data_IF_564683556827
#
_entry.id   IF_564683556827
#
_cell.length_a   1.000
_cell.length_b   1.000
_cell.length_c   1.000
_cell.angle_alpha   90.00
_cell.angle_beta   90.00
_cell.angle_gamma   90.00
#
_symmetry.space_group_name_H-M   'P 1'
#
loop_
_entity.id
_entity.type
_entity.pdbx_description
1 polymer ?
#
# COMPACT_ATOMS: atom_id res chain seq x y z
N UNK A 1 23.80 15.39 0.06
CA UNK A 1 23.17 14.75 -0.24
C UNK A 1 21.94 14.61 -0.66
N UNK A 2 21.38 13.93 -1.58
CA UNK A 2 19.70 14.87 -2.42
C UNK A 2 18.84 14.08 -0.99
N UNK A 3 18.03 14.93 -0.14
CA UNK A 3 16.84 15.00 0.91
C UNK A 3 16.28 13.80 -0.28
N UNK A 4 15.33 12.69 0.01
CA UNK A 4 14.41 12.07 -0.39
C UNK A 4 12.68 11.76 -0.11
N UNK A 5 12.33 12.24 0.00
CA UNK A 5 10.91 12.20 0.72
C UNK A 5 9.98 11.31 -0.27
N UNK A 6 9.98 10.97 -1.26
CA UNK A 6 9.36 10.01 -1.63
C UNK A 6 9.19 8.64 -1.73
N UNK A 7 9.22 7.98 0.08
CA UNK A 7 9.20 6.94 0.28
C UNK A 7 7.85 6.19 -0.25
N UNK A 8 6.83 6.93 -0.25
CA UNK A 8 5.46 5.87 -0.48
C UNK A 8 5.50 5.17 -2.15
N UNK A 9 6.20 6.09 -2.85
CA UNK A 9 6.09 5.67 -4.08
C UNK A 9 7.43 4.80 -4.32
N UNK A 10 8.57 4.67 -4.03
CA UNK A 10 9.33 3.26 -3.21
C UNK A 10 10.30 3.65 -2.45
N UNK A 11 10.51 2.65 -1.29
CA UNK A 11 11.77 3.16 -0.49
C UNK A 11 13.25 2.10 -1.08
N UNK A 12 14.21 3.18 -0.43
CA UNK A 12 14.99 2.30 -0.79
C UNK A 12 15.37 0.83 0.07
N UNK A 13 16.29 0.06 -0.91
CA UNK A 13 16.18 -1.35 -0.18
C UNK A 13 16.72 -1.98 0.70
N UNK A 14 16.74 -2.37 1.77
CA UNK A 14 17.30 -2.89 2.92
C UNK A 14 18.22 -3.46 2.83
N UNK A 15 19.36 -3.27 3.90
CA UNK A 15 20.86 -4.20 3.60
C UNK A 15 20.41 -5.42 3.73
N UNK A 16 19.79 -6.14 5.43
CA UNK A 16 18.89 -7.16 5.34
C UNK A 16 18.67 -8.27 3.88
N UNK A 17 17.86 -6.81 3.50
CA UNK A 17 17.20 -8.00 2.14
C UNK A 17 18.29 -7.86 0.20
N UNK A 18 18.94 -7.13 0.94
CA UNK A 18 19.99 -7.23 -0.32
C UNK A 18 20.95 -8.64 -0.16
N UNK A 19 21.29 -8.68 1.18
CA UNK A 19 22.33 -9.50 1.73
C UNK A 19 21.44 -11.08 1.71
N UNK A 20 20.11 -11.31 1.39
CA UNK A 20 19.36 -11.99 1.66
C UNK A 20 18.91 -12.91 -0.05
N UNK A 21 18.69 -11.71 -0.51
CA UNK A 21 18.66 -11.68 -1.81
C UNK A 21 20.05 -12.06 -2.90
N UNK A 22 21.16 -11.39 -2.74
CA UNK A 22 22.07 -12.01 -3.22
C UNK A 22 22.70 -13.38 -3.42
N UNK A 23 22.93 -14.03 -2.58
CA UNK A 23 23.14 -15.40 -3.03
C UNK A 23 22.18 -16.38 -4.30
N UNK A 24 20.75 -16.20 -4.40
CA UNK A 24 19.95 -16.52 -5.56
C UNK A 24 20.12 -15.49 -6.78
N UNK A 25 21.02 -14.62 -6.38
CA UNK A 25 21.13 -14.01 -8.24
C UNK A 25 22.28 -14.65 -9.00
N UNK A 26 23.24 -15.70 -7.98
CA UNK A 26 24.55 -15.67 -8.96
C UNK A 26 24.80 -17.45 -8.27
N UNK A 27 25.20 -17.26 -6.89
CA UNK A 27 25.09 -18.76 -6.73
C UNK A 27 24.46 -19.74 -6.83
N UNK A 28 23.07 -19.29 -5.96
CA UNK A 28 22.01 -20.41 -5.71
C UNK A 28 20.66 -20.35 -6.66
N UNK A 29 21.61 -20.52 -8.07
CA UNK A 29 20.56 -19.95 -9.00
C UNK A 29 19.66 -21.17 -9.88
N UNK A 30 19.41 -21.90 -9.05
CA UNK A 30 18.62 -23.45 -9.00
C UNK A 30 17.16 -23.34 -9.03
N UNK A 31 16.42 -23.71 -10.47
CA UNK A 31 15.18 -23.70 -10.28
C UNK A 31 14.13 -24.22 -9.35
N UNK A 32 13.45 -24.10 -8.92
CA UNK A 32 12.60 -24.56 -7.69
C UNK A 32 12.05 -25.91 -7.67
N UNK A 33 11.64 -26.04 -8.88
CA UNK A 33 10.66 -27.03 -9.61
C UNK A 33 11.64 -28.17 -9.45
N UNK A 34 13.16 -27.79 -10.01
CA UNK A 34 13.39 -29.23 -10.09
C UNK A 34 14.15 -30.10 -8.99
N UNK A 35 14.37 -31.24 -8.93
CA UNK A 35 14.50 -32.10 -7.91
C UNK A 35 15.73 -32.61 -7.63
N UNK A 36 17.01 -31.91 -8.16
CA UNK A 36 18.11 -31.92 -7.81
C UNK A 36 18.82 -30.92 -6.78
N UNK A 37 19.92 -31.00 -5.79
CA UNK A 37 19.93 -30.09 -4.84
C UNK A 37 20.26 -28.69 -5.13
N UNK A 38 20.55 -28.10 -6.20
CA UNK A 38 20.05 -26.64 -6.08
C UNK A 38 18.79 -25.97 -6.63
N UNK A 39 17.95 -27.26 -6.84
CA UNK A 39 16.70 -26.87 -7.16
C UNK A 39 16.13 -26.73 -5.70
N UNK A 40 16.44 -27.95 -5.12
CA UNK A 40 15.92 -27.70 -3.61
C UNK A 40 16.59 -27.06 -2.57
N UNK A 41 17.66 -26.57 -2.93
CA UNK A 41 17.92 -24.96 -1.82
C UNK A 41 17.19 -23.89 -2.27
N UNK A 42 16.85 -23.65 -3.48
CA UNK A 42 16.04 -22.55 -3.80
C UNK A 42 14.11 -22.70 -3.21
N UNK A 43 13.60 -24.13 -3.38
CA UNK A 43 12.62 -24.36 -3.13
C UNK A 43 12.58 -24.40 -1.79
N UNK A 44 13.66 -24.90 -0.57
CA UNK A 44 13.34 -24.53 0.57
C UNK A 44 13.38 -22.79 1.09
N UNK A 45 14.51 -22.38 0.29
CA UNK A 45 14.20 -20.72 0.99
C UNK A 45 12.85 -20.03 0.26
N UNK A 46 12.34 -20.17 -0.78
CA UNK A 46 10.78 -19.42 -0.74
C UNK A 46 10.03 -19.92 0.25
N UNK A 47 9.99 -21.32 0.80
CA UNK A 47 9.48 -21.68 1.68
C UNK A 47 9.17 -21.30 2.90
N UNK A 48 10.95 -21.13 3.54
CA UNK A 48 11.46 -20.33 4.02
C UNK A 48 11.00 -18.87 4.35
N UNK A 49 10.85 -18.08 3.26
CA UNK A 49 10.86 -16.58 2.74
C UNK A 49 8.64 -16.75 3.26
N UNK A 50 8.33 -17.90 2.75
CA UNK A 50 6.72 -17.69 3.44
C UNK A 50 6.54 -17.81 4.33
N UNK A 51 7.07 -18.82 5.66
CA UNK A 51 6.74 -18.73 6.64
C UNK A 51 7.17 -17.56 7.39
N UNK A 52 7.99 -17.11 7.21
CA UNK A 52 8.72 -15.80 7.30
C UNK A 52 7.32 -14.49 7.50
N UNK A 53 6.86 -14.67 6.02
CA UNK A 53 6.16 -13.17 5.77
C UNK A 53 5.04 -13.84 7.03
N UNK A 54 4.24 -15.40 6.31
CA UNK A 54 3.13 -15.41 7.37
C UNK A 54 3.17 -15.37 8.96
N UNK A 55 4.28 -15.61 9.59
CA UNK A 55 5.19 -15.12 10.88
C UNK A 55 4.86 -13.67 11.12
N UNK A 56 5.00 -12.61 10.36
CA UNK A 56 4.76 -11.65 10.75
C UNK A 56 3.65 -10.96 10.20
N UNK A 57 2.71 -11.74 9.17
CA UNK A 57 1.37 -11.22 9.49
C UNK A 57 -0.01 -11.87 10.17
N UNK A 58 0.83 -12.96 11.09
CA UNK A 58 0.08 -13.64 11.46
C UNK A 58 -1.33 -14.46 11.04
N UNK A 59 -0.65 -15.07 10.13
CA UNK A 59 -1.25 -16.10 9.48
C UNK A 59 -0.52 -17.15 9.11
N UNK A 60 -1.22 -18.63 8.06
CA UNK A 60 -0.76 -20.00 7.89
C UNK A 60 0.52 -19.20 6.54
N UNK A 61 1.46 -20.05 6.04
CA UNK A 61 2.36 -20.33 5.15
C UNK A 61 1.80 -20.21 3.59
N UNK A 62 0.41 -21.16 3.75
CA UNK A 62 0.16 -21.75 2.63
C UNK A 62 -1.55 -20.53 2.50
N UNK A 63 -1.27 -19.69 2.66
CA UNK A 63 -2.28 -18.61 2.91
C UNK A 63 -1.54 -17.34 1.69
N UNK A 64 -0.24 -17.31 1.74
CA UNK A 64 0.91 -16.70 0.82
C UNK A 64 1.11 -17.15 -0.35
N UNK A 65 0.51 -16.21 -1.33
CA UNK A 65 0.88 -16.59 -2.59
C UNK A 65 1.86 -15.60 -3.51
N UNK A 66 2.72 -15.46 -3.80
CA UNK A 66 3.91 -14.76 -4.36
C UNK A 66 3.20 -14.23 -5.91
N UNK A 67 3.37 -13.13 -6.28
CA UNK A 67 3.27 -12.30 -7.39
C UNK A 67 4.52 -11.51 -7.85
N UNK A 68 4.21 -10.59 -8.75
CA UNK A 68 5.16 -9.68 -9.06
C UNK A 68 5.15 -8.13 -8.42
N UNK A 69 4.34 -8.15 -8.17
CA UNK A 69 4.00 -6.89 -6.92
C UNK A 69 2.18 -6.61 -6.89
N UNK A 70 2.39 -5.27 -6.26
CA UNK A 70 1.10 -5.07 -5.69
C UNK A 70 -0.08 -5.22 -6.46
N UNK A 71 0.40 -4.32 -8.00
CA UNK A 71 -0.73 -4.40 -8.75
C UNK A 71 -1.35 -6.20 -9.55
N UNK A 72 -0.48 -7.08 -9.30
CA UNK A 72 -0.54 -8.37 -10.03
C UNK A 72 -1.48 -8.84 -8.56
N UNK A 73 -0.92 -8.38 -7.62
CA UNK A 73 -2.18 -8.80 -6.09
C UNK A 73 -3.22 -8.46 -6.19
N UNK A 74 -3.42 -7.00 -6.55
CA UNK A 74 -4.81 -6.96 -6.56
C UNK A 74 -5.57 -7.20 -7.78
N UNK A 75 -5.30 -7.50 -8.97
CA UNK A 75 -5.89 -8.06 -10.15
C UNK A 75 -6.43 -9.67 -9.80
N UNK A 76 -5.30 -10.31 -9.02
CA UNK A 76 -5.69 -11.51 -8.65
C UNK A 76 -6.82 -11.87 -8.07
N UNK A 77 -6.62 -10.81 -6.47
CA UNK A 77 -7.74 -10.90 -5.47
C UNK A 77 -9.16 -10.83 -6.34
N UNK A 78 -8.89 -9.53 -6.64
CA UNK A 78 -10.23 -9.28 -7.28
C UNK A 78 -11.13 -9.82 -8.81
N UNK A 79 -10.33 -10.14 -9.87
CA UNK A 79 -10.61 -10.55 -10.97
C UNK A 79 -10.72 -11.92 -10.77
N UNK A 80 -9.64 -12.83 -10.16
CA UNK A 80 -9.87 -14.44 -9.78
C UNK A 80 -10.46 -14.76 -8.65
N UNK A 81 -10.96 -13.64 -7.59
CA UNK A 81 -12.13 -13.75 -7.10
C UNK A 81 -13.52 -13.69 -7.34
N UNK A 82 -13.82 -12.65 -8.08
CA UNK A 82 -14.92 -12.59 -8.90
C UNK A 82 -15.37 -13.58 -10.17
N UNK A 83 -14.19 -13.87 -10.49
CA UNK A 83 -14.50 -15.49 -11.81
C UNK A 83 -14.69 -16.76 -10.94
N UNK A 84 -13.81 -16.60 -9.65
CA UNK A 84 -14.65 -17.53 -8.78
C UNK A 84 -16.00 -17.78 -8.14
N UNK A 85 -16.45 -16.38 -8.06
CA UNK A 85 -17.76 -16.76 -7.19
C UNK A 85 -18.83 -15.75 -8.24
N UNK A 86 -18.76 -15.38 -8.87
CA UNK A 86 -19.79 -14.62 -10.10
C UNK A 86 -21.17 -15.69 -9.76
N UNK A 87 -21.16 -16.95 -10.30
CA UNK A 87 -22.52 -17.20 -9.70
C UNK A 87 -23.16 -17.26 -8.51
N UNK A 88 -22.79 -16.51 -7.33
CA UNK A 88 -23.32 -16.17 -6.18
C UNK A 88 -23.84 -14.72 -6.19
N UNK A 89 -23.40 -13.83 -7.10
CA UNK A 89 -23.60 -12.35 -7.26
C UNK A 89 -22.68 -11.69 -8.08
N UNK A 90 -22.86 -10.48 -8.52
CA UNK A 90 -22.12 -9.92 -9.43
C UNK A 90 -21.91 -8.57 -8.61
N UNK A 91 -22.11 -8.47 -7.28
CA UNK A 91 -22.30 -6.94 -7.00
C UNK A 91 -20.49 -6.43 -6.19
N UNK A 92 -20.00 -5.65 -6.37
CA UNK A 92 -18.79 -5.42 -6.00
C UNK A 92 -19.08 -3.71 -5.18
N UNK A 93 -18.50 -3.44 -3.89
CA UNK A 93 -18.05 -2.37 -2.89
C UNK A 93 -16.84 -1.86 -2.52
N UNK A 94 -16.60 -0.91 -3.32
CA UNK A 94 -15.15 0.04 -3.14
C UNK A 94 -15.52 1.22 -3.32
N UNK A 95 -14.13 1.92 -2.46
CA UNK A 95 -14.39 3.43 -2.77
C UNK A 95 -14.04 4.19 -3.87
N UNK A 96 -14.18 5.72 -3.72
CA UNK A 96 -12.93 6.58 -4.98
C UNK A 96 -11.66 7.32 -4.66
N UNK A 97 -11.34 6.55 -3.85
CA UNK A 97 -9.68 7.05 -3.51
C UNK A 97 -8.84 5.78 -3.69
N UNK A 98 -9.03 4.25 -4.47
CA UNK A 98 -8.43 3.80 -4.48
C UNK A 98 -7.64 3.11 -5.40
N UNK A 99 -6.47 3.00 -5.48
CA UNK A 99 -5.29 2.79 -5.80
C UNK A 99 -5.83 2.39 -7.27
N UNK A 100 -5.35 3.17 -8.65
CA UNK A 100 -5.77 2.73 -9.84
C UNK A 100 -5.36 1.27 -10.26
N UNK A 101 -5.03 0.32 -9.91
CA UNK A 101 -4.42 -1.38 -9.87
C UNK A 101 -6.45 -1.99 -9.41
N UNK A 102 -7.11 -1.21 -7.98
CA UNK A 102 -8.38 -1.97 -7.99
C UNK A 102 -9.48 -1.32 -8.71
N UNK A 103 -9.24 -0.12 -9.21
CA UNK A 103 -10.29 0.55 -9.95
C UNK A 103 -10.46 0.50 -11.24
N UNK A 104 -9.18 0.06 -11.97
CA UNK A 104 -9.05 -0.55 -13.53
C UNK A 104 -9.50 -1.56 -13.12
N UNK A 105 -9.28 -2.81 -12.48
CA UNK A 105 -9.50 -3.91 -12.37
C UNK A 105 -11.18 -4.23 -12.19
N UNK A 106 -12.02 -3.04 -11.32
CA UNK A 106 -13.47 -3.29 -11.15
C UNK A 106 -14.04 -2.57 -11.92
N UNK A 107 -13.23 -1.96 -13.01
CA UNK A 107 -13.92 -0.96 -13.98
C UNK A 107 -14.11 -2.18 -15.41
N UNK A 108 -13.01 -3.05 -15.66
CA UNK A 108 -12.89 -3.98 -16.40
C UNK A 108 -14.06 -4.89 -16.39
N UNK A 109 -14.06 -5.30 -14.91
CA UNK A 109 -15.17 -6.74 -14.25
C UNK A 109 -16.61 -6.08 -14.63
N UNK A 110 -16.96 -4.43 -14.72
CA UNK A 110 -18.03 -3.98 -14.73
C UNK A 110 -17.95 -3.85 -16.77
N UNK A 111 -17.33 -3.40 -17.26
CA UNK A 111 -17.70 -3.77 -18.90
C UNK A 111 -17.43 -4.78 -19.35
N UNK A 112 -16.90 -5.84 -18.74
CA UNK A 112 -16.40 -7.12 -19.56
C UNK A 112 -17.23 -8.36 -18.91
N UNK A 113 -17.65 -8.42 -18.20
CA UNK A 113 -18.20 -9.50 -16.76
C UNK A 113 -19.79 -9.23 -16.55
N UNK A 114 -19.85 -8.03 -16.53
CA UNK A 114 -21.19 -7.51 -16.05
C UNK A 114 -21.25 -7.43 -14.74
N UNK A 115 -20.05 -7.10 -13.50
CA UNK A 115 -20.11 -6.61 -12.40
C UNK A 115 -20.89 -5.37 -12.21
N UNK A 116 -21.51 -5.47 -11.38
CA UNK A 116 -22.35 -4.30 -10.40
C UNK A 116 -21.56 -3.34 -9.40
N UNK A 117 -21.36 -2.30 -9.91
CA UNK A 117 -20.62 -2.00 -8.71
C UNK A 117 -21.05 -0.63 -7.64
N UNK A 118 -20.93 -0.20 -6.33
CA UNK A 118 -21.26 0.82 -5.58
C UNK A 118 -19.64 1.42 -5.23
N UNK A 119 -19.76 2.61 -5.75
CA UNK A 119 -18.43 3.66 -4.90
C UNK A 119 -18.84 4.13 -3.86
N UNK A 120 -18.18 3.89 -3.10
CA UNK A 120 -18.22 5.10 -1.65
C UNK A 120 -17.35 6.18 -1.35
N UNK A 121 -17.83 7.25 -1.60
CA UNK A 121 -17.96 8.57 -1.40
C UNK A 121 -17.48 8.62 0.02
N UNK A 122 -15.94 8.77 0.45
CA UNK A 122 -15.31 9.40 1.26
C UNK A 122 -15.74 10.65 1.84
N UNK A 123 -15.58 11.05 3.28
CA UNK A 123 -14.97 12.04 3.78
C UNK A 123 -14.02 13.29 3.28
N UNK A 124 -14.23 14.62 3.98
CA UNK A 124 -13.14 15.70 3.82
C UNK A 124 -11.63 15.21 4.41
N UNK A 125 -11.75 14.08 5.23
CA UNK A 125 -10.56 13.20 5.86
C UNK A 125 -10.21 12.33 4.87
N UNK A 126 -11.11 11.86 3.74
CA UNK A 126 -10.66 10.52 3.22
C UNK A 126 -11.17 9.35 3.51
N UNK A 127 -11.86 9.33 4.77
CA UNK A 127 -12.47 7.97 5.43
C UNK A 127 -13.70 7.62 5.03
N UNK A 128 -13.82 6.23 4.95
CA UNK A 128 -15.05 5.57 4.73
C UNK A 128 -15.49 4.51 6.47
N UNK A 129 -16.72 4.89 6.97
CA UNK A 129 -17.37 4.12 7.28
C UNK A 129 -17.86 3.10 7.06
N UNK A 130 -17.84 2.11 8.71
CA UNK A 130 -18.52 0.74 8.43
C UNK A 130 -19.80 0.53 8.60
N UNK A 131 -20.45 2.03 8.61
CA UNK A 131 -21.99 1.89 8.73
C UNK A 131 -22.36 2.18 6.82
N UNK A 132 -21.38 3.15 6.49
CA UNK A 132 -21.65 3.30 4.49
C UNK A 132 -21.69 2.01 4.23
N UNK A 133 -20.36 1.23 4.22
CA UNK A 133 -20.01 -0.24 3.96
C UNK A 133 -21.20 -1.33 4.32
N UNK A 134 -21.86 -1.19 5.13
CA UNK A 134 -23.17 -2.48 5.18
C UNK A 134 -24.57 -1.78 5.06
N UNK A 135 -24.48 -0.47 4.63
CA UNK A 135 -25.86 -0.26 4.15
C UNK A 135 -25.33 -0.10 2.30
N UNK A 136 -24.79 -0.57 2.30
CA UNK A 136 -24.17 -0.54 0.68
C UNK A 136 -24.34 -2.30 0.37
N UNK A 137 -24.80 -2.93 1.55
CA UNK A 137 -24.46 -4.06 0.70
C UNK A 137 -25.95 -4.96 0.33
N UNK A 138 -25.70 -5.05 -0.86
CA UNK A 138 -27.14 -6.35 -1.50
C UNK A 138 -26.97 -7.52 -1.44
N UNK A 139 -28.14 -7.91 -1.70
CA UNK A 139 -27.97 -10.12 -1.62
C UNK A 139 -27.22 -10.35 -2.36
N UNK A 140 -27.26 -9.45 -3.40
CA UNK A 140 -26.37 -10.12 -4.83
C UNK A 140 -24.47 -9.81 -4.28
N UNK A 141 -24.25 -8.84 -3.27
CA UNK A 141 -22.58 -8.42 -3.10
C UNK A 141 -21.67 -9.64 -2.73
N UNK A 142 -20.71 -9.68 -3.31
CA UNK A 142 -20.12 -10.91 -3.45
C UNK A 142 -18.58 -10.13 -2.48
N UNK A 143 -18.20 -8.94 -2.90
CA UNK A 143 -17.06 -8.80 -2.62
C UNK A 143 -17.22 -7.28 -2.18
N UNK A 144 -16.24 -6.85 -0.76
CA UNK A 144 -16.21 -5.56 -0.77
C UNK A 144 -13.78 -5.28 -0.94
N UNK A 145 -13.70 -4.49 -1.66
CA UNK A 145 -12.63 -3.67 -1.91
C UNK A 145 -12.34 -2.14 -1.32
N UNK A 146 -11.16 -2.39 -0.53
CA UNK A 146 -11.03 -1.11 0.56
C UNK A 146 -9.48 -0.93 0.75
N UNK A 147 -8.52 -0.42 0.43
CA UNK A 147 -7.52 -0.08 0.55
C UNK A 147 -6.95 -0.21 2.11
N UNK A 148 -6.26 -0.50 2.60
CA UNK A 148 -6.14 -0.27 4.27
C UNK A 148 -5.56 1.22 4.56
N UNK A 149 -4.80 1.96 3.70
CA UNK A 149 -4.10 3.16 4.21
C UNK A 149 -3.99 4.03 2.58
N UNK A 150 -4.27 4.92 2.42
CA UNK A 150 -4.19 5.55 1.20
C UNK A 150 -2.50 5.88 0.83
N UNK A 151 -1.70 6.17 -0.42
CA UNK A 151 -0.93 6.25 -0.83
C UNK A 151 -0.65 7.65 -0.79
N UNK A 152 -1.54 8.30 -1.28
CA UNK A 152 -1.31 9.95 -1.15
C UNK A 152 -1.29 10.68 -0.10
N UNK A 153 -2.80 10.91 0.91
CA UNK A 153 -2.86 11.67 1.79
C UNK A 153 -2.79 10.95 2.93
N UNK A 154 -2.52 9.50 2.88
CA UNK A 154 -1.69 9.03 4.01
C UNK A 154 -3.05 8.19 5.03
N UNK A 155 -4.15 8.58 5.03
CA UNK A 155 -5.40 8.51 5.69
C UNK A 155 -5.86 7.07 5.75
N UNK A 156 -5.93 6.61 6.92
CA UNK A 156 -6.07 5.28 7.23
C UNK A 156 -7.22 4.37 7.61
N UNK A 157 -7.88 3.38 7.13
CA UNK A 157 -9.20 3.61 6.46
C UNK A 157 -9.57 2.25 7.93
N UNK A 158 -10.83 2.06 8.15
CA UNK A 158 -11.38 1.87 9.36
C UNK A 158 -11.50 0.04 9.51
N UNK A 159 -10.11 -0.37 8.91
CA UNK A 159 -10.16 -1.86 8.25
C UNK A 159 -11.25 -3.07 9.01
N UNK A 160 -10.87 -2.76 10.67
CA UNK A 160 -11.15 -3.56 11.38
C UNK A 160 -12.65 -3.28 11.50
N UNK A 161 -13.40 -2.65 11.77
CA UNK A 161 -14.92 -2.49 11.63
C UNK A 161 -15.46 -2.61 10.48
N UNK A 162 -15.09 -2.59 9.54
CA UNK A 162 -15.46 -3.11 8.19
C UNK A 162 -15.05 -4.58 8.07
N UNK A 163 -13.90 -4.93 8.30
CA UNK A 163 -13.98 -6.62 8.59
C UNK A 163 -14.80 -7.33 9.34
N UNK A 164 -15.42 -6.63 9.94
CA UNK A 164 -16.13 -6.95 11.18
C UNK A 164 -17.80 -7.03 10.58
N UNK A 165 -17.79 -6.02 9.60
CA UNK A 165 -19.27 -5.88 8.96
C UNK A 165 -18.95 -7.29 7.75
N UNK A 166 -18.51 -7.45 7.09
CA UNK A 166 -17.97 -8.54 5.72
C UNK A 166 -17.92 -9.94 6.40
N UNK A 167 -17.45 -10.32 7.44
CA UNK A 167 -17.39 -11.47 8.29
C UNK A 167 -18.97 -11.48 8.91
N UNK A 168 -19.50 -10.78 9.49
CA UNK A 168 -21.08 -10.80 9.56
C UNK A 168 -22.02 -11.15 8.79
N UNK A 169 -21.54 -10.59 7.79
CA UNK A 169 -23.07 -10.89 6.54
C UNK A 169 -22.26 -11.89 5.04
N UNK A 170 -21.15 -12.28 5.71
CA UNK A 170 -20.45 -13.61 4.64
C UNK A 170 -20.10 -13.32 3.71
N UNK A 171 -19.33 -12.11 3.03
CA UNK A 171 -19.20 -11.26 2.35
C UNK A 171 -17.65 -11.26 2.12
N UNK A 172 -16.63 -11.45 1.14
CA UNK A 172 -15.74 -11.41 0.96
C UNK A 172 -14.57 -10.10 1.33
N UNK A 173 -14.10 -9.73 1.84
CA UNK A 173 -13.24 -8.65 2.13
C UNK A 173 -11.37 -8.89 1.45
N UNK A 174 -11.51 -7.63 0.55
CA UNK A 174 -10.19 -7.69 -0.38
C UNK A 174 -9.81 -6.05 -0.05
N UNK A 175 -8.56 -6.26 0.61
CA UNK A 175 -7.49 -4.84 1.34
C UNK A 175 -6.19 -4.90 1.01
N UNK A 176 -6.05 -3.76 -0.26
CA UNK A 176 -4.88 -3.21 -0.68
C UNK A 176 -4.11 -2.73 0.74
N UNK A 177 -3.13 -3.58 1.01
CA UNK A 177 -2.76 -2.92 2.02
C UNK A 177 -1.09 -3.03 1.86
N UNK A 178 -0.95 -2.26 0.49
CA UNK A 178 0.41 -1.78 -0.10
C UNK A 178 1.35 -0.86 1.01
N UNK A 179 0.41 0.15 1.38
CA UNK A 179 0.77 1.39 2.21
C UNK A 179 0.95 0.98 3.50
N UNK A 180 0.23 -0.50 4.23
CA UNK A 180 0.11 -1.01 5.21
C UNK A 180 1.18 -1.84 5.96
N UNK A 181 1.68 -2.56 5.56
CA UNK A 181 2.27 -3.98 5.88
C UNK A 181 4.00 -3.46 6.13
N UNK A 182 4.29 -3.68 6.95
CA UNK A 182 5.52 -2.85 6.94
C UNK A 182 5.50 -2.07 7.96
N UNK A 183 4.44 -1.07 7.91
CA UNK A 183 4.04 0.09 8.47
C UNK A 183 2.93 0.15 9.64
N UNK A 184 2.30 -0.18 9.66
CA UNK A 184 1.05 -0.97 10.86
C UNK A 184 0.87 -1.76 11.17
N UNK A 185 0.91 -1.93 12.55
CA UNK A 185 0.75 -2.85 13.37
C UNK A 185 -1.07 -3.87 12.96
N UNK A 186 -0.95 -5.26 12.63
CA UNK A 186 -2.14 -5.70 12.13
C UNK A 186 -2.18 -7.24 12.23
N UNK A 187 -2.79 -7.92 12.55
CA UNK A 187 -2.52 -9.36 12.36
C UNK A 187 -3.67 -10.41 11.88
N UNK A 188 -3.41 -11.53 10.80
CA UNK A 188 -4.84 -11.63 9.90
C UNK A 188 -5.27 -12.69 10.64
N UNK A 189 -5.23 -13.04 12.05
CA UNK A 189 -6.34 -14.29 12.64
C UNK A 189 -4.44 -15.81 12.88
N UNK A 190 -5.53 -16.56 13.37
CA UNK A 190 -5.13 -17.73 14.01
C UNK A 190 -3.85 -18.41 12.99
N UNK A 191 -2.43 -18.00 13.65
CA UNK A 191 -1.37 -18.41 13.86
C UNK A 191 -1.28 -19.57 14.55
N UNK A 192 -1.55 -21.05 14.92
CA UNK A 192 -0.65 -21.74 16.05
C UNK A 192 0.74 -22.04 15.39
N UNK A 193 1.55 -21.10 16.37
CA UNK A 193 2.70 -21.13 15.92
C UNK A 193 3.41 -19.93 15.33
N UNK A 194 2.43 -18.97 15.47
CA UNK A 194 2.94 -17.59 15.02
C UNK A 194 3.42 -16.97 16.04
N UNK A 195 4.78 -15.57 16.18
CA UNK A 195 5.54 -15.42 17.11
C UNK A 195 4.45 -14.38 18.00
N UNK A 196 5.10 -13.87 18.90
CA UNK A 196 4.42 -12.82 19.66
C UNK A 196 3.47 -11.45 19.20
N UNK A 197 2.19 -11.82 18.98
CA UNK A 197 1.33 -10.55 18.45
C UNK A 197 2.19 -8.93 18.58
N UNK A 198 1.72 -8.19 17.40
CA UNK A 198 1.96 -6.79 17.87
C UNK A 198 1.62 -6.27 18.57
N UNK A 199 1.63 -5.86 20.16
CA UNK A 199 1.26 -5.04 21.26
C UNK A 199 0.16 -4.50 20.81
N UNK A 200 -1.68 -4.22 21.07
CA UNK A 200 -2.72 -3.54 21.18
C UNK A 200 -3.11 -4.32 19.37
N UNK A 201 -2.70 -5.26 19.11
CA UNK A 201 -3.69 -5.95 17.80
C UNK A 201 -4.11 -7.07 18.52
N UNK A 202 -5.35 -7.23 18.14
CA UNK A 202 -5.71 -8.54 18.52
C UNK A 202 -6.28 -9.29 17.24
N UNK A 203 -6.20 -10.68 17.03
CA UNK A 203 -6.11 -11.57 15.96
C UNK A 203 -7.79 -11.13 15.45
N UNK A 204 -8.80 -11.30 16.24
CA UNK A 204 -9.96 -10.65 16.06
C UNK A 204 -10.60 -9.72 15.32
N UNK A 205 -9.51 -8.65 15.61
CA UNK A 205 -9.84 -7.38 14.47
C UNK A 205 -10.06 -7.73 12.95
N UNK A 206 -8.75 -8.50 12.65
CA UNK A 206 -8.81 -8.05 10.99
C UNK A 206 -9.42 -9.76 10.47
N UNK A 207 -9.82 -10.91 11.37
CA UNK A 207 -10.13 -12.02 10.62
C UNK A 207 -11.14 -12.14 9.85
N UNK A 208 -12.22 -11.09 9.20
CA UNK A 208 -12.64 -10.51 8.26
C UNK A 208 -12.51 -10.59 7.12
N UNK A 209 -11.18 -10.31 7.28
CA UNK A 209 -10.38 -10.40 6.26
C UNK A 209 -10.24 -11.54 5.02
N UNK A 210 -10.37 -11.86 3.99
CA UNK A 210 -10.28 -12.60 2.97
C UNK A 210 -9.24 -12.81 2.18
N UNK A 211 -8.63 -11.80 1.40
CA UNK A 211 -7.63 -10.99 0.69
C UNK A 211 -6.89 -10.26 1.15
N UNK A 212 -5.72 -9.67 0.94
CA UNK A 212 -4.68 -8.80 1.55
C UNK A 212 -3.28 -8.63 0.34
N UNK A 213 -3.58 -7.50 -0.59
CA UNK A 213 -2.43 -7.32 -1.12
C UNK A 213 -0.93 -6.44 -0.63
N UNK A 214 0.17 -6.85 -1.06
CA UNK A 214 1.37 -6.61 -0.51
C UNK A 214 2.32 -6.44 -1.33
N UNK A 215 3.42 -5.28 -1.50
CA UNK A 215 4.52 -4.44 -2.40
C UNK A 215 5.49 -4.17 -1.72
N UNK A 216 6.91 -5.47 -1.66
CA UNK A 216 7.67 -5.11 -0.82
C UNK A 216 8.79 -4.27 -0.77
N UNK A 217 9.14 -3.69 -2.42
CA UNK A 217 9.08 -2.43 -2.06
C UNK A 217 8.72 -1.18 -1.78
N UNK A 218 7.27 -1.27 -1.15
CA UNK A 218 7.37 -0.01 -0.15
C UNK A 218 7.47 -0.41 1.38
N UNK A 219 8.49 -1.35 1.74
CA UNK A 219 8.82 -1.64 3.12
C UNK A 219 10.54 -2.06 3.20
N UNK A 220 11.01 -1.60 1.89
CA UNK A 220 12.30 -1.54 1.84
C UNK A 220 12.62 -3.05 1.38
N UNK A 221 11.79 -4.22 0.51
CA UNK A 221 11.73 -4.86 -0.26
C UNK A 221 12.23 -4.57 -1.82
N UNK A 222 13.22 -5.46 -2.45
CA UNK A 222 12.89 -5.75 -4.04
C UNK A 222 11.89 -5.10 -4.65
N UNK A 223 11.95 -4.14 -5.93
CA UNK A 223 10.81 -4.37 -6.79
C UNK A 223 10.61 -5.66 -7.89
N UNK A 224 9.43 -5.93 -8.40
CA UNK A 224 9.73 -7.00 -9.21
C UNK A 224 8.69 -8.35 -7.99
N UNK A 225 8.80 -8.07 -7.22
CA UNK A 225 8.00 -8.81 -6.30
C UNK A 225 6.95 -8.17 -5.42
N UNK A 226 5.62 -9.47 -5.48
CA UNK A 226 4.43 -8.83 -4.53
C UNK A 226 4.07 -10.43 -3.53
N UNK A 227 3.06 -10.12 -2.85
CA UNK A 227 2.23 -11.28 -2.42
C UNK A 227 1.21 -10.91 -2.07
N UNK A 228 0.01 -11.95 -2.28
CA UNK A 228 -1.13 -12.09 -1.73
C UNK A 228 -1.86 -12.62 -0.69
N UNK A 229 -2.29 -12.25 0.75
CA UNK A 229 -2.46 -13.09 1.45
C UNK A 229 -3.88 -13.56 0.91
N UNK A 230 -4.34 -14.76 0.82
CA UNK A 230 -5.52 -15.70 0.65
C UNK A 230 -5.99 -16.23 1.73
N UNK A 231 -6.90 -15.87 2.66
CA UNK A 231 -7.15 -16.85 3.63
C UNK A 231 -8.19 -18.08 2.88
N UNK A 232 -7.65 -19.49 4.08
CA UNK A 232 -7.76 -20.74 4.08
C UNK A 232 -9.34 -20.81 3.54
N UNK A 233 -9.80 -21.34 2.41
CA UNK A 233 -11.21 -21.85 1.80
C UNK A 233 -11.83 -20.87 1.14
N UNK A 234 -10.72 -19.87 0.22
CA UNK A 234 -11.23 -18.72 -0.71
C UNK A 234 -10.48 -19.11 -1.71
N UNK A 235 -12.07 -19.46 -2.18
CA UNK A 235 -11.98 -19.62 -4.49
C UNK A 235 -11.50 -18.68 -4.85
N UNK A 236 -10.66 -18.82 -5.74
CA UNK A 236 -10.11 -17.97 -6.63
C UNK A 236 -9.63 -18.67 -7.77
N UNK A 237 -9.83 -17.82 -9.24
CA UNK A 237 -9.17 -18.30 -10.53
C UNK A 237 -7.80 -17.52 -11.07
N UNK A 238 -6.93 -18.35 -11.31
CA UNK A 238 -5.81 -17.81 -11.66
C UNK A 238 -6.11 -16.91 -12.78
N UNK A 239 -5.28 -15.56 -12.81
CA UNK A 239 -5.26 -14.83 -14.00
C UNK A 239 -4.24 -14.79 -15.10
N UNK A 240 -3.16 -15.72 -14.49
CA UNK A 240 -1.67 -15.98 -15.35
C UNK A 240 -1.92 -17.16 -15.35
N UNK A 241 -1.93 -17.93 -16.93
CA UNK A 241 -2.12 -19.18 -16.82
C UNK A 241 -0.85 -19.88 -17.03
N UNK A 242 0.15 -21.39 -17.16
CA UNK A 242 1.02 -22.03 -16.86
C UNK A 242 1.03 -23.14 -16.34
N UNK A 243 2.95 -23.50 -15.39
CA UNK A 243 2.88 -24.34 -14.76
C UNK A 243 2.15 -24.12 -13.24
N UNK A 244 2.20 -25.11 -12.11
CA UNK A 244 1.55 -25.07 -11.17
C UNK A 244 2.20 -24.43 -9.99
N UNK A 245 2.64 -23.60 -10.12
CA UNK A 245 3.43 -22.95 -9.40
C UNK A 245 2.35 -21.94 -8.53
N UNK A 246 2.99 -21.92 -7.06
CA UNK A 246 2.24 -21.08 -6.18
C UNK A 246 0.26 -21.11 -6.15
N UNK A 247 0.45 -23.01 -6.04
CA UNK A 247 -0.72 -23.87 -5.97
C UNK A 247 -1.50 -23.56 -6.50
N UNK A 248 -1.21 -23.37 -8.36
CA UNK A 248 -1.75 -23.47 -9.47
C UNK A 248 -2.55 -21.74 -9.38
N UNK A 249 -2.00 -20.92 -8.85
CA UNK A 249 -2.77 -19.60 -8.57
C UNK A 249 -2.53 -18.46 -9.53
N UNK A 250 -0.50 -18.59 -9.75
CA UNK A 250 0.15 -17.90 -10.46
C UNK A 250 1.31 -18.65 -11.35
N UNK A 251 1.39 -18.86 -11.95
CA UNK A 251 2.14 -20.04 -12.71
C UNK A 251 3.13 -18.59 -13.07
N UNK A 252 4.35 -19.78 -13.80
CA UNK A 252 5.75 -19.42 -13.79
C UNK A 252 6.83 -18.93 -12.55
N UNK A 253 8.31 -19.11 -13.63
CA UNK A 253 9.14 -19.50 -12.28
C UNK A 253 9.65 -18.81 -11.30
N UNK A 254 9.13 -18.76 -10.12
CA UNK A 254 9.17 -17.72 -8.89
C UNK A 254 10.84 -17.09 -9.00
N UNK A 255 10.01 -15.88 -8.79
CA UNK A 255 11.58 -14.66 -8.15
C UNK A 255 12.29 -15.08 -7.34
N UNK A 256 13.17 -16.28 -7.45
CA UNK A 256 13.64 -16.96 -5.48
C UNK A 256 14.36 -15.45 -4.86
N UNK A 257 15.15 -14.64 -5.80
CA UNK A 257 15.76 -13.39 -4.82
C UNK A 257 14.93 -12.65 -4.51
N UNK A 258 13.94 -12.24 -5.09
CA UNK A 258 13.04 -11.47 -4.79
C UNK A 258 12.36 -11.43 -3.89
N UNK A 259 12.02 -12.77 -3.92
CA UNK A 259 10.64 -13.43 -2.58
C UNK A 259 11.25 -13.33 -1.46
N UNK A 260 13.15 -13.98 -1.53
CA UNK A 260 13.61 -13.74 -0.10
C UNK A 260 14.13 -12.66 0.03
N UNK A 261 14.57 -11.96 -0.28
CA UNK A 261 14.63 -10.35 -0.07
C UNK A 261 13.42 -9.54 0.19
N UNK A 262 12.13 -9.75 0.10
CA UNK A 262 10.66 -9.66 0.23
C UNK A 262 10.82 -9.95 1.40
N UNK A 263 10.76 -11.24 2.04
CA UNK A 263 10.42 -11.33 3.54
C UNK A 263 11.91 -11.13 4.54
N UNK A 264 12.98 -11.09 3.72
CA UNK A 264 14.20 -10.46 4.87
C UNK A 264 13.86 -9.11 5.22
N UNK A 265 13.03 -8.24 4.20
CA UNK A 265 12.70 -6.30 4.47
C UNK A 265 11.96 -6.99 5.55
N UNK A 266 10.36 -7.84 5.53
CA UNK A 266 9.51 -7.41 5.81
C UNK A 266 9.62 -7.56 7.63
N UNK A 267 10.53 -8.88 7.97
CA UNK A 267 11.14 -9.07 9.24
C UNK A 267 11.79 -7.96 9.73
N UNK A 268 12.67 -7.14 8.69
CA UNK A 268 13.17 -6.00 9.25
C UNK A 268 12.58 -4.89 9.64
N UNK A 269 11.34 -4.95 9.11
CA UNK A 269 10.37 -3.93 9.26
C UNK A 269 9.22 -3.76 10.47
N UNK A 270 8.77 -5.27 11.03
CA UNK A 270 8.52 -5.71 11.39
C UNK A 270 9.02 -5.57 13.24
N UNK A 271 10.10 -5.80 13.15
CA UNK A 271 10.81 -5.42 13.96
C UNK A 271 11.78 -4.68 14.67
N UNK A 272 11.32 -3.47 14.06
CA UNK A 272 11.25 -2.09 14.63
C UNK A 272 9.84 -1.18 14.16
N UNK A 273 9.04 -1.98 13.98
CA UNK A 273 7.83 -1.20 13.33
C UNK A 273 7.43 -0.21 14.61
N UNK A 274 7.93 -0.49 15.85
CA UNK A 274 6.94 0.61 16.74
C UNK A 274 7.88 2.23 16.51
N UNK A 275 9.19 1.58 17.21
CA UNK A 275 10.15 2.46 17.24
C UNK A 275 10.38 3.28 16.40
N UNK A 276 10.21 2.89 14.96
CA UNK A 276 9.96 3.53 13.47
C UNK A 276 8.84 4.76 13.90
N UNK A 277 7.36 3.87 13.63
CA UNK A 277 6.44 4.40 13.77
C UNK A 277 6.50 6.34 14.60
N UNK A 278 7.05 5.83 15.78
CA UNK A 278 7.30 6.71 16.90
C UNK A 278 7.73 8.10 16.41
N UNK A 279 9.14 7.87 16.03
CA UNK A 279 10.21 8.94 15.66
C UNK A 279 9.66 9.61 14.28
N UNK A 280 8.81 8.23 13.24
CA UNK A 280 8.20 8.77 12.15
C UNK A 280 7.60 10.52 12.88
N UNK A 281 6.22 9.58 13.86
CA UNK A 281 5.03 10.24 13.63
C UNK A 281 5.76 11.84 14.30
N UNK A 282 6.81 11.77 15.17
CA UNK A 282 7.38 13.42 15.72
C UNK A 282 7.85 13.88 14.63
N UNK A 283 8.82 13.35 13.52
CA UNK A 283 9.26 14.23 12.41
C UNK A 283 8.11 14.31 11.23
N UNK A 284 6.96 13.81 11.25
CA UNK A 284 6.02 14.21 10.57
C UNK A 284 5.03 15.14 10.99
N UNK A 285 4.77 14.82 12.03
CA UNK A 285 4.22 16.31 12.79
C UNK A 285 4.79 17.47 13.05
N UNK A 286 5.92 17.44 13.48
CA UNK A 286 6.95 18.35 13.30
C UNK A 286 7.16 18.88 12.30
N UNK A 287 6.73 18.66 10.54
CA UNK A 287 7.19 18.78 9.18
C UNK A 287 5.92 19.74 9.03
N UNK A 288 4.72 19.07 9.33
CA UNK A 288 3.32 19.41 9.20
C UNK A 288 3.04 21.19 9.88
N UNK A 289 3.24 21.20 11.32
CA UNK A 289 2.84 22.30 11.82
C UNK A 289 4.00 23.65 11.64
N UNK A 290 5.44 23.23 11.39
CA UNK A 290 6.02 24.32 10.38
C UNK A 290 6.17 24.56 9.01
N UNK A 291 5.37 23.83 8.30
CA UNK A 291 4.80 24.21 6.72
C UNK A 291 3.26 24.99 7.60
N UNK A 292 2.49 24.61 7.91
CA UNK A 292 1.26 25.55 8.31
C UNK A 292 1.51 26.49 9.25
N UNK A 293 2.52 26.73 9.43
CA UNK A 293 3.06 28.13 10.27
C UNK A 293 4.19 28.94 9.63
N UNK A 294 5.17 28.65 8.40
CA UNK A 294 5.73 28.99 7.95
C UNK A 294 5.50 29.50 6.64
N UNK A 295 4.27 29.05 6.33
CA UNK A 295 3.83 29.12 4.64
C UNK A 295 2.43 29.22 4.65
N UNK A 296 1.66 30.38 4.33
CA UNK A 296 0.81 31.23 4.80
C UNK A 296 -0.30 30.02 3.82
N UNK A 297 -1.70 30.32 3.58
CA UNK A 297 -2.60 29.66 2.99
C UNK A 297 -1.97 28.00 2.10
N UNK A 298 -1.84 27.03 3.31
CA UNK A 298 -1.10 25.96 3.26
C UNK A 298 -2.71 24.97 3.82
N UNK A 299 -2.71 23.83 3.71
CA UNK A 299 -3.74 23.04 4.32
C UNK A 299 -2.90 21.63 4.27
N UNK A 300 -3.77 20.58 5.24
CA UNK A 300 -3.29 19.51 4.73
C UNK A 300 -4.20 18.37 4.13
N UNK A 301 -3.65 17.83 3.40
CA UNK A 301 -5.14 16.96 3.29
C UNK A 301 -5.11 15.52 4.05
N UNK A 302 -6.41 14.83 3.98
CA UNK A 302 -6.90 13.73 4.94
C UNK A 302 -6.63 13.99 6.62
N UNK A 303 -6.92 13.00 7.18
CA UNK A 303 -6.85 12.75 8.61
C UNK A 303 -5.66 12.82 9.06
N UNK A 304 -5.48 14.12 10.17
CA UNK A 304 -4.67 14.61 10.80
C UNK A 304 -4.09 13.20 12.05
N UNK A 305 -4.88 12.34 12.78
CA UNK A 305 -5.05 11.19 13.52
C UNK A 305 -4.86 10.02 12.99
N UNK A 306 -6.18 9.45 11.89
CA UNK A 306 -5.63 8.41 11.18
C UNK A 306 -4.67 8.53 10.07
N UNK A 307 -3.54 8.76 10.20
CA UNK A 307 -2.25 8.59 9.22
C UNK A 307 -1.63 7.70 9.24
N UNK A 308 -0.79 7.19 8.07
CA UNK A 308 0.21 7.05 8.23
C UNK A 308 1.55 7.85 8.89
N UNK A 309 2.79 7.29 9.61
CA UNK A 309 3.68 7.61 10.73
C UNK A 309 4.65 8.52 9.72
N UNK A 310 4.63 8.16 8.52
CA UNK A 310 5.82 8.72 7.39
C UNK A 310 5.07 9.81 6.46
N UNK A 311 3.95 9.94 6.15
CA UNK A 311 3.32 10.90 5.04
C UNK A 311 2.48 12.23 5.25
N UNK A 312 3.14 13.02 4.56
CA UNK A 312 2.74 14.41 4.62
C UNK A 312 1.99 14.71 3.33
N UNK A 313 0.90 15.09 3.40
CA UNK A 313 0.14 15.78 2.10
C UNK A 313 -0.05 17.14 2.52
N UNK A 314 0.28 18.23 1.55
CA UNK A 314 -0.34 19.76 2.04
C UNK A 314 -0.64 20.15 0.63
N UNK A 315 -1.50 21.17 0.49
CA UNK A 315 -1.83 21.97 -0.56
C UNK A 315 -1.82 23.70 -0.37
N UNK A 316 -1.33 23.99 -1.53
CA UNK A 316 -0.85 25.38 -1.25
C UNK A 316 -1.56 26.21 -2.35
N UNK A 317 -1.78 27.37 -1.97
CA UNK A 317 -3.38 28.04 -2.99
C UNK A 317 -2.33 28.69 -3.79
N UNK A 318 -2.88 29.07 -5.09
CA UNK A 318 -2.31 30.25 -6.07
C UNK A 318 -0.66 29.63 -6.54
N UNK A 319 -0.42 28.06 -6.36
CA UNK A 319 0.78 27.45 -6.83
C UNK A 319 0.58 26.26 -7.95
N UNK A 320 1.42 25.84 -8.37
CA UNK A 320 1.14 24.50 -9.41
C UNK A 320 1.80 23.38 -8.87
N UNK A 321 1.46 22.36 -8.61
CA UNK A 321 2.66 21.45 -8.43
C UNK A 321 3.62 20.85 -9.14
N UNK A 322 3.48 21.00 -10.26
CA UNK A 322 4.30 20.80 -11.35
C UNK A 322 5.15 20.99 -11.30
N UNK A 323 5.52 22.92 -11.12
CA UNK A 323 6.68 23.77 -10.69
C UNK A 323 7.00 23.89 -9.16
N UNK A 324 6.24 23.41 -8.08
CA UNK A 324 7.06 22.90 -6.73
C UNK A 324 7.93 22.42 -7.04
N UNK A 325 7.42 20.80 -7.76
CA UNK A 325 8.73 19.45 -7.42
C UNK A 325 9.55 20.11 -8.51
N UNK A 326 9.74 20.68 -9.59
CA UNK A 326 10.77 20.84 -10.36
C UNK A 326 11.69 21.25 -9.76
N UNK A 327 11.59 22.66 -8.85
CA UNK A 327 12.13 23.78 -7.50
C UNK A 327 12.74 22.69 -7.01
N UNK A 328 12.01 22.01 -6.34
CA UNK A 328 12.37 20.87 -4.90
C UNK A 328 13.81 19.99 -5.43
N UNK A 329 13.21 19.70 -6.80
CA UNK A 329 14.06 18.75 -7.45
C UNK A 329 15.50 19.56 -7.63
N UNK A 330 15.65 20.53 -8.14
CA UNK A 330 16.52 21.67 -8.52
C UNK A 330 17.25 21.78 -7.14
N UNK A 331 16.49 22.02 -5.88
CA UNK A 331 17.31 22.19 -4.22
C UNK A 331 17.69 20.96 -3.89
N UNK A 332 17.74 20.07 -5.08
CA UNK A 332 18.31 18.54 -4.03
C UNK A 332 17.17 17.69 -3.37
N UNK A 333 15.84 18.25 -3.32
CA UNK A 333 14.74 17.23 -2.35
C UNK A 333 13.88 16.54 -3.52
N UNK A 334 13.96 15.40 -3.64
CA UNK A 334 12.98 14.70 -4.17
C UNK A 334 11.45 14.23 -2.99
N UNK A 335 10.19 14.72 -3.86
CA UNK A 335 9.00 14.54 -3.76
C UNK A 335 7.94 14.35 -4.50
N UNK A 336 6.82 13.99 -4.13
CA UNK A 336 5.79 13.80 -5.18
C UNK A 336 4.36 14.64 -5.28
N UNK A 337 3.46 14.73 -6.31
CA UNK A 337 2.53 15.32 -6.19
C UNK A 337 0.90 14.60 -6.38
N UNK A 338 1.57 13.56 -5.38
CA UNK A 338 0.36 12.88 -5.37
C UNK A 338 0.44 11.21 -6.33
N UNK A 339 -0.09 11.11 -6.82
CA UNK A 339 0.33 9.92 -7.10
C UNK A 339 1.49 10.00 -8.31
N UNK A 340 2.69 9.31 -8.57
CA UNK A 340 3.23 9.07 -9.46
C UNK A 340 2.96 9.17 -11.06
N UNK A 341 1.55 8.52 -11.10
CA UNK A 341 0.77 8.61 -12.53
C UNK A 341 0.64 9.80 -12.95
N UNK A 342 -0.19 10.48 -11.76
CA UNK A 342 -0.41 12.06 -12.67
C UNK A 342 0.17 13.09 -12.60
N UNK A 343 1.15 12.90 -11.85
CA UNK A 343 2.58 13.87 -11.99
C UNK A 343 2.88 14.10 -13.49
N UNK A 344 2.42 13.12 -14.11
CA UNK A 344 2.75 13.21 -16.47
C UNK A 344 1.91 13.71 -16.41
N UNK A 345 0.57 13.67 -16.37
CA UNK A 345 -0.47 14.16 -17.03
C UNK A 345 -1.09 15.57 -16.49
N UNK A 346 -0.85 15.89 -15.85
CA UNK A 346 -1.23 17.78 -15.07
C UNK A 346 -2.58 17.97 -15.07
N UNK A 347 -3.01 16.23 -14.25
CA UNK A 347 -4.17 16.37 -14.09
C UNK A 347 -4.72 16.41 -12.43
N UNK A 348 -5.58 16.91 -12.00
CA UNK A 348 -5.51 16.34 -9.97
C UNK A 348 -6.13 15.41 -9.72
N UNK A 349 -5.47 14.40 -9.28
CA UNK A 349 -5.26 13.52 -8.47
C UNK A 349 -7.08 13.21 -7.92
N UNK A 350 -7.36 12.24 -8.32
CA UNK A 350 -8.71 12.01 -8.06
C UNK A 350 -9.13 11.56 -6.48
N UNK A 351 -8.04 11.44 -5.86
CA UNK A 351 -8.41 11.47 -4.22
C UNK A 351 -8.24 12.65 -3.68
N UNK A 352 -7.81 13.71 -4.48
CA UNK A 352 -7.65 15.60 -3.94
C UNK A 352 -9.01 15.66 -4.51
N UNK A 353 -9.48 14.85 -5.47
CA UNK A 353 -10.79 15.41 -5.96
C UNK A 353 -11.62 15.12 -5.26
N UNK A 354 -12.13 13.45 -4.85
CA UNK A 354 -12.84 12.99 -4.10
C UNK A 354 -12.99 13.87 -2.24
N UNK A 355 -11.57 14.51 -2.11
CA UNK A 355 -11.91 15.15 -0.73
C UNK A 355 -12.43 16.75 -0.43
N UNK A 356 -13.37 16.72 -1.78
CA UNK A 356 -13.74 17.95 -2.00
C UNK A 356 -13.08 19.43 -1.39
N UNK A 357 -12.08 19.87 -1.61
CA UNK A 357 -10.91 20.56 -0.80
C UNK A 357 -11.04 22.17 -1.79
N UNK A 358 -11.51 23.19 -1.39
CA UNK A 358 -11.44 24.42 -2.29
C UNK A 358 -10.77 24.58 -3.03
N UNK A 359 -11.18 24.81 -4.45
CA UNK A 359 -10.64 24.80 -5.69
C UNK A 359 -9.26 24.94 -5.83
N UNK A 360 -9.04 26.33 -5.69
CA UNK A 360 -7.81 26.91 -5.82
C UNK A 360 -6.74 26.09 -4.93
N UNK A 361 -6.74 25.65 -4.41
CA UNK A 361 -5.87 24.45 -3.43
C UNK A 361 -5.61 23.13 -4.09
N UNK A 362 -5.96 22.22 -4.80
CA UNK A 362 -6.53 21.11 -5.36
C UNK A 362 -4.93 21.30 -6.25
N UNK A 363 -4.69 21.75 -7.78
CA UNK A 363 -3.49 22.06 -8.30
C UNK A 363 -1.62 22.04 -7.67
N UNK A 364 -1.77 22.87 -6.37
CA UNK A 364 -0.70 22.96 -5.46
C UNK A 364 -0.90 21.77 -4.65
N UNK A 365 -0.90 20.44 -4.56
CA UNK A 365 -1.05 19.17 -3.67
C UNK A 365 0.52 18.72 -3.59
N UNK A 366 1.30 18.89 -2.95
CA UNK A 366 2.33 17.68 -2.87
C UNK A 366 2.74 17.22 -1.69
N UNK A 367 2.97 15.76 -1.71
CA UNK A 367 3.05 14.66 -0.83
C UNK A 367 4.72 14.86 -0.58
N UNK A 368 5.44 14.20 1.02
CA UNK A 368 6.21 14.12 1.28
C UNK A 368 6.33 13.13 1.94
N UNK A 369 6.96 11.81 1.70
CA UNK A 369 6.64 10.93 2.71
C UNK A 369 8.37 10.13 3.42
N UNK A 370 8.23 10.38 4.51
CA UNK A 370 9.57 9.64 5.76
C UNK A 370 9.55 8.51 5.61
N UNK A 371 10.62 7.98 5.80
CA UNK A 371 11.49 6.58 5.88
C UNK A 371 12.02 6.88 7.58
N UNK A 372 12.75 5.49 8.45
CA UNK A 372 13.37 5.48 9.29
C UNK A 372 14.50 6.45 8.99
N UNK A 373 15.75 6.06 7.76
CA UNK A 373 16.28 7.00 7.98
C UNK A 373 16.47 8.68 7.66
N UNK A 374 15.21 9.03 7.67
CA UNK A 374 14.73 10.28 7.68
C UNK A 374 15.10 11.02 9.19
N UNK A 375 16.10 12.56 8.82
CA UNK A 375 16.52 13.05 9.90
C UNK A 375 15.72 14.33 10.02
N UNK A 376 16.00 14.92 11.49
CA UNK A 376 15.12 16.22 11.57
C UNK A 376 16.01 17.00 10.92
N UNK A 377 17.03 17.36 10.63
CA UNK A 377 17.94 18.41 9.61
C UNK A 377 17.34 18.27 8.15
N UNK A 378 16.66 16.99 7.56
CA UNK A 378 16.76 16.71 6.42
C UNK A 378 15.06 17.42 6.12
N UNK A 379 14.45 17.74 7.17
CA UNK A 379 12.95 18.32 7.61
C UNK A 379 13.19 19.30 7.62
N UNK A 380 14.23 20.12 8.39
CA UNK A 380 14.31 21.65 8.52
C UNK A 380 14.69 21.98 7.50
N UNK A 381 15.38 21.37 6.58
CA UNK A 381 15.84 21.94 5.26
C UNK A 381 14.65 21.87 4.32
N UNK A 382 14.02 21.15 4.15
CA UNK A 382 12.68 20.77 2.87
C UNK A 382 12.00 21.57 3.19
N UNK A 383 11.51 21.65 4.61
CA UNK A 383 10.66 23.14 5.11
C UNK A 383 11.00 24.21 4.67
N UNK A 384 12.25 24.75 5.13
CA UNK A 384 12.82 25.99 4.62
C UNK A 384 12.93 25.98 3.18
N UNK A 385 13.19 25.04 2.20
CA UNK A 385 13.59 25.31 0.78
C UNK A 385 12.47 25.43 0.24
N UNK A 386 11.04 24.90 0.95
CA UNK A 386 9.39 25.15 0.53
C UNK A 386 9.26 26.48 0.26
N UNK A 387 9.07 26.60 1.79
CA UNK A 387 8.61 27.97 1.77
C UNK A 387 9.04 29.50 1.03
N UNK A 388 10.80 29.30 0.64
CA UNK A 388 11.20 29.83 -0.41
C UNK A 388 10.47 29.66 -1.77
N UNK A 389 10.34 28.60 -1.71
CA UNK A 389 9.91 28.20 -3.64
C UNK A 389 8.22 28.69 -3.82
N UNK A 390 7.57 28.45 -2.80
CA UNK A 390 5.90 29.32 -2.48
C UNK A 390 6.17 30.40 -2.58
N UNK A 391 6.90 31.03 -1.87
CA UNK A 391 7.12 32.56 -2.12
C UNK A 391 7.16 33.22 -3.31
N UNK A 392 8.24 32.64 -3.92
CA UNK A 392 9.07 33.17 -5.40
C UNK A 392 7.85 32.66 -6.40
N UNK A 393 7.52 31.24 -6.19
CA UNK A 393 6.06 31.38 -7.29
C UNK A 393 5.15 32.34 -7.45
N UNK A 394 4.28 32.28 -6.10
CA UNK A 394 3.07 33.19 -5.46
C UNK A 394 3.89 34.96 -6.14
N UNK A 395 5.03 35.31 -6.24
CA UNK A 395 5.71 36.37 -6.56
C UNK A 395 5.74 36.90 -7.69
N UNK A 396 6.21 35.51 -8.37
CA UNK A 396 6.01 36.09 -9.73
C UNK A 396 4.90 35.77 -10.69
N UNK A 397 3.96 35.49 -9.67
CA UNK A 397 2.31 35.72 -10.89
C UNK A 397 1.71 37.00 -10.73
N UNK A 398 2.42 38.11 -9.55
CA UNK A 398 1.70 39.61 -9.23
C UNK A 398 2.40 40.17 -10.37
#
# INVERSE_FOLDING_TARGET
MAIYLDNAASMRVKAEALAAAMPFMAEQFGNPSSLHTPGLTAKKAIQKAREDIATCLWCKPNEIVFTSGGTESDNLAIKGYFEANCSRGKHIITTDIEHPAVTESIAWLHAKQGAEVTVLQVDGEGLVSAAQVASAIRPDTILIAVQFANNEIGTIQPVAEIAAVAKARGIALFVDAVQAVGHLPFALGSAEGAGKLPAGVTPKDYDGITMLAASPHKFGGPKGVGFLFVREGTKLMPILHGGPQEQMLRAGTENVPGIVGAAAALVASCRELRSNMRKLRELRDRMIDRILTEIPDSRVNGSRKQRLAGNVNVSFKGVEAASVLVLMDMAGIACSGGSACSSTSGKVSHVIEALHIPPEYENGTIRMTLSPETTQAEIDGAVAALAGIIAKLRDGRR
#
